data_IF_274160558651
#
_entry.id   IF_274160558651
#
_cell.length_a   1.000
_cell.length_b   1.000
_cell.length_c   1.000
_cell.angle_alpha   90.00
_cell.angle_beta   90.00
_cell.angle_gamma   90.00
#
_symmetry.space_group_name_H-M   'P 1'
#
loop_
_entity.id
_entity.type
_entity.pdbx_description
1 polymer ?
#
# COMPACT_ATOMS: atom_id res chain seq x y z
N UNK A 1 -5.45 7.13 -20.02
CA UNK A 1 -5.04 6.02 -19.32
C UNK A 1 -3.48 5.47 -19.94
N UNK A 2 -2.86 5.49 -19.68
CA UNK A 2 -1.46 4.71 -20.23
C UNK A 2 -1.70 3.46 -20.11
N UNK A 3 -1.59 2.93 -21.67
CA UNK A 3 -1.88 1.70 -21.94
C UNK A 3 -0.62 1.08 -22.70
N UNK A 4 -0.36 -0.27 -22.97
CA UNK A 4 1.13 -0.42 -23.35
C UNK A 4 0.54 -0.16 -24.63
N UNK A 5 1.87 0.49 -25.85
CA UNK A 5 1.83 0.70 -27.19
C UNK A 5 2.49 -0.51 -28.00
N UNK A 6 1.72 -1.02 -28.48
CA UNK A 6 1.39 -2.69 -28.99
C UNK A 6 1.86 -2.58 -30.30
N UNK A 7 2.19 -1.42 -31.46
CA UNK A 7 2.71 -1.36 -32.56
C UNK A 7 1.44 -0.74 -33.54
N UNK A 8 0.44 -0.13 -32.75
CA UNK A 8 -0.71 -0.23 -33.39
C UNK A 8 -1.69 -1.30 -34.01
N UNK A 9 -1.93 -2.64 -33.23
CA UNK A 9 -2.78 -3.14 -32.93
C UNK A 9 -3.08 -3.20 -31.19
N UNK A 10 -4.40 -3.41 -31.07
CA UNK A 10 -5.56 -4.18 -30.12
C UNK A 10 -4.28 -4.56 -29.07
N UNK A 11 -4.47 -4.41 -27.99
CA UNK A 11 -4.00 -5.27 -26.95
C UNK A 11 -4.69 -6.84 -27.09
N UNK A 12 -4.10 -7.55 -26.27
CA UNK A 12 -4.77 -9.11 -26.14
C UNK A 12 -5.44 -8.79 -24.99
N UNK A 13 -5.87 -9.93 -24.48
CA UNK A 13 -6.77 -9.90 -23.13
C UNK A 13 -6.09 -10.64 -22.09
N UNK A 14 -4.79 -11.49 -22.20
CA UNK A 14 -3.56 -11.83 -21.77
C UNK A 14 -2.78 -9.86 -20.87
N UNK A 15 -2.52 -9.22 -22.16
CA UNK A 15 -1.62 -7.97 -22.26
C UNK A 15 -2.64 -6.49 -21.53
N UNK A 16 -3.82 -7.07 -21.62
CA UNK A 16 -4.63 -6.14 -20.88
C UNK A 16 -5.11 -6.59 -18.85
N UNK A 17 -4.30 -7.72 -18.86
CA UNK A 17 -4.70 -8.27 -17.13
C UNK A 17 -3.37 -7.51 -16.92
N UNK A 18 -2.35 -7.67 -17.66
CA UNK A 18 -0.95 -7.44 -17.23
C UNK A 18 -1.02 -6.18 -17.06
N UNK A 19 -1.40 -5.25 -18.33
CA UNK A 19 -1.67 -3.57 -18.08
C UNK A 19 -2.33 -3.52 -16.26
N UNK A 20 -3.32 -3.79 -16.02
CA UNK A 20 -4.22 -3.57 -15.04
C UNK A 20 -3.00 -4.10 -13.88
N UNK A 21 -2.45 -5.37 -13.62
CA UNK A 21 -1.94 -6.00 -12.46
C UNK A 21 -0.26 -4.74 -12.49
N UNK A 22 0.11 -4.29 -13.38
CA UNK A 22 1.19 -3.34 -13.70
C UNK A 22 1.07 -2.11 -13.24
N UNK A 23 -0.53 -1.54 -13.30
CA UNK A 23 -0.91 -0.19 -13.00
C UNK A 23 -0.62 -0.29 -11.23
N UNK A 24 -1.47 -1.45 -10.50
CA UNK A 24 -1.84 -1.80 -9.24
C UNK A 24 -0.26 -1.47 -8.87
N UNK A 25 0.52 -2.66 -9.48
CA UNK A 25 1.89 -2.56 -8.26
C UNK A 25 2.63 -0.88 -8.54
N UNK A 26 2.29 -0.56 -9.31
CA UNK A 26 2.86 0.77 -9.38
C UNK A 26 2.13 1.90 -7.91
N UNK A 27 1.08 1.39 -7.95
CA UNK A 27 0.45 2.29 -7.07
C UNK A 27 1.09 2.06 -5.23
N UNK A 28 1.29 0.53 -5.25
CA UNK A 28 1.25 0.10 -4.05
C UNK A 28 3.16 -0.56 -3.81
N UNK A 29 3.83 0.25 -4.97
CA UNK A 29 4.84 -0.09 -4.67
C UNK A 29 5.42 0.71 -4.13
N UNK A 30 6.34 0.41 -3.49
CA UNK A 30 7.53 0.95 -1.89
C UNK A 30 7.06 -0.16 -0.72
N UNK A 31 8.14 -0.32 0.12
CA UNK A 31 8.16 -1.38 1.06
C UNK A 31 7.26 -0.94 2.38
N UNK A 32 6.64 0.05 1.99
CA UNK A 32 5.73 0.87 3.40
C UNK A 32 3.96 0.87 2.85
N UNK A 33 4.41 0.75 1.44
CA UNK A 33 2.79 1.71 1.01
C UNK A 33 1.80 1.03 1.53
N UNK A 34 1.99 -0.67 1.57
CA UNK A 34 0.47 -1.41 1.67
C UNK A 34 -0.11 -1.53 3.39
N UNK A 35 1.30 -1.38 4.23
CA UNK A 35 1.11 -0.91 5.52
C UNK A 35 0.28 0.10 6.05
N UNK A 36 0.52 1.10 5.24
CA UNK A 36 0.62 2.52 5.46
C UNK A 36 -0.82 2.48 5.09
N UNK A 37 -1.48 1.88 3.89
CA UNK A 37 -2.77 2.27 3.74
C UNK A 37 -3.61 1.00 4.73
N UNK A 38 -2.85 -0.02 5.14
CA UNK A 38 -3.78 -0.73 6.29
C UNK A 38 -4.08 0.28 7.16
N UNK A 39 -3.06 0.57 7.83
CA UNK A 39 -3.46 1.71 9.15
C UNK A 39 -3.96 2.75 8.81
N UNK A 40 -4.44 3.52 7.70
CA UNK A 40 -4.84 4.22 7.76
C UNK A 40 -6.59 3.54 6.89
N UNK A 41 -6.45 2.33 6.62
CA UNK A 41 -8.31 1.99 6.85
C UNK A 41 -8.61 1.54 7.78
N UNK A 42 -8.06 1.82 8.96
CA UNK A 42 -8.50 1.63 10.47
C UNK A 42 -8.88 3.28 11.01
N UNK A 43 -7.99 3.95 10.62
CA UNK A 43 -8.40 5.88 11.38
C UNK A 43 -7.77 6.36 10.85
N UNK A 44 -7.89 8.18 10.15
CA UNK A 44 -6.74 8.44 10.62
C UNK A 44 -5.95 8.89 11.49
N UNK A 45 -4.63 8.97 10.95
CA UNK A 45 -3.36 9.01 11.18
C UNK A 45 -2.56 10.42 11.30
N UNK A 46 -1.84 10.61 12.49
CA UNK A 46 -1.11 11.82 11.72
C UNK A 46 0.44 11.00 11.31
N UNK A 47 1.27 11.85 11.53
CA UNK A 47 2.55 11.63 10.60
C UNK A 47 3.79 11.28 11.89
N UNK A 48 3.73 11.50 12.61
CA UNK A 48 4.29 11.00 13.57
C UNK A 48 3.74 9.78 14.35
N UNK A 49 2.36 9.38 14.30
CA UNK A 49 1.67 7.98 14.69
C UNK A 49 2.36 7.21 13.83
N UNK A 50 2.12 7.53 12.22
CA UNK A 50 2.49 6.71 11.26
C UNK A 50 4.16 5.86 11.26
N UNK A 51 5.25 7.07 11.74
CA UNK A 51 6.49 6.73 11.81
C UNK A 51 6.72 6.35 13.18
N UNK A 52 5.94 5.62 14.31
CA UNK A 52 5.71 5.19 15.58
C UNK A 52 5.30 3.90 15.14
N UNK A 53 4.51 3.65 14.59
CA UNK A 53 3.47 2.13 13.94
C UNK A 53 4.74 1.73 12.79
N UNK A 54 5.65 2.44 11.94
CA UNK A 54 6.43 1.79 10.94
C UNK A 54 7.77 1.72 11.59
N UNK A 55 8.48 0.35 12.48
CA UNK A 55 9.58 0.46 13.04
C UNK A 55 10.62 0.71 11.58
N UNK A 56 11.79 1.42 12.15
CA UNK A 56 12.71 1.73 11.50
C UNK A 56 12.77 2.65 9.83
N UNK A 57 11.32 2.92 9.70
CA UNK A 57 10.92 4.42 8.44
C UNK A 57 12.08 5.51 8.84
N UNK A 58 12.41 6.09 8.04
CA UNK A 58 13.06 7.25 8.37
C UNK A 58 12.05 8.40 7.65
N UNK A 59 12.09 9.25 8.16
CA UNK A 59 11.01 10.79 7.61
C UNK A 59 10.86 11.12 6.01
N UNK A 60 12.12 10.87 5.90
CA UNK A 60 12.37 11.12 4.06
C UNK A 60 11.24 10.39 3.51
N UNK A 61 11.60 9.17 4.18
CA UNK A 61 10.98 7.81 3.16
C UNK A 61 9.26 7.94 3.29
N UNK A 62 9.02 7.75 4.44
CA UNK A 62 7.25 7.98 4.74
C UNK A 62 6.98 9.44 4.21
N UNK A 63 7.97 10.52 4.80
CA UNK A 63 7.51 11.56 3.48
C UNK A 63 6.97 11.50 1.93
N UNK A 64 7.74 10.80 1.48
CA UNK A 64 7.98 10.46 0.50
C UNK A 64 7.03 9.31 -0.26
N UNK A 65 7.05 8.59 0.87
CA UNK A 65 5.38 7.48 0.33
C UNK A 65 4.35 8.10 0.45
N UNK A 66 3.84 8.75 1.23
CA UNK A 66 2.92 9.60 1.50
C UNK A 66 2.55 10.37 0.55
N UNK A 67 3.58 11.29 0.27
CA UNK A 67 3.24 11.96 -1.15
C UNK A 67 2.77 11.29 -2.62
N UNK A 68 3.62 9.79 -3.02
CA UNK A 68 3.51 9.25 -3.88
C UNK A 68 2.24 8.61 -3.39
N UNK A 69 1.12 8.12 -2.56
CA UNK A 69 -0.07 7.77 -2.38
C UNK A 69 -1.33 9.17 -2.43
N UNK A 70 -0.62 9.95 -2.16
CA UNK A 70 -1.39 10.98 -2.39
C UNK A 70 -1.75 11.54 -3.96
N UNK A 71 -0.27 11.68 -4.71
CA UNK A 71 -0.80 11.77 -6.11
C UNK A 71 -1.10 11.02 -6.72
N UNK A 72 -0.74 9.75 -6.05
CA UNK A 72 -2.10 8.31 -6.93
C UNK A 72 -3.32 8.46 -6.80
N UNK A 73 -3.97 9.46 -5.57
CA UNK A 73 -5.37 9.48 -5.45
C UNK A 73 -5.80 8.63 -3.86
N UNK A 74 -4.68 7.74 -3.55
CA UNK A 74 -5.22 7.18 -2.67
C UNK A 74 -5.23 7.72 -1.65
N UNK A 75 -4.80 8.43 -0.89
CA UNK A 75 -4.45 9.61 0.27
C UNK A 75 -4.72 10.25 0.49
N UNK A 76 -5.81 11.22 1.23
CA UNK A 76 -5.72 12.57 1.78
C UNK A 76 -5.06 13.23 2.41
N UNK A 77 -4.55 14.12 2.31
CA UNK A 77 -3.48 14.93 3.40
C UNK A 77 -4.63 16.58 3.82
N UNK A 78 -5.00 16.32 5.09
CA UNK A 78 -5.23 17.24 5.50
C UNK A 78 -4.83 18.15 6.32
N UNK A 79 -4.32 19.52 6.30
CA UNK A 79 -3.52 20.64 7.28
C UNK A 79 -4.46 21.54 7.87
N UNK A 80 -4.10 21.28 9.24
CA UNK A 80 -5.39 21.90 10.09
C UNK A 80 -4.39 23.39 9.97
N UNK A 81 -5.05 24.54 9.68
CA UNK A 81 -4.18 25.86 10.52
C UNK A 81 -4.48 26.22 12.01
N UNK A 82 -3.68 25.51 12.60
CA UNK A 82 -3.54 25.96 14.46
C UNK A 82 -2.51 26.03 14.71
N UNK A 83 -2.28 26.06 16.29
CA UNK A 83 -0.87 25.95 16.70
C UNK A 83 -1.05 25.39 18.15
N UNK A 84 0.08 24.48 17.88
CA UNK A 84 0.76 24.40 16.78
C UNK A 84 0.35 23.42 15.53
N UNK A 85 0.46 23.78 14.07
CA UNK A 85 -0.15 22.74 13.16
C UNK A 85 -0.41 21.62 13.60
N UNK A 86 -1.09 21.03 12.61
CA UNK A 86 -1.65 19.71 12.49
C UNK A 86 -1.83 19.28 11.24
N UNK A 87 -1.31 17.81 11.37
CA UNK A 87 -1.64 17.31 9.64
C UNK A 87 -2.12 15.98 9.71
N UNK A 88 -3.12 15.79 8.99
CA UNK A 88 -3.63 14.48 9.02
C UNK A 88 -3.61 13.42 8.05
N UNK A 89 -3.95 12.39 7.97
CA UNK A 89 -3.64 11.69 7.21
C UNK A 89 -5.06 10.70 7.22
N UNK A 90 -5.66 10.58 5.69
CA UNK A 90 -6.86 9.29 5.59
C UNK A 90 -7.10 9.42 4.39
N UNK A 91 -7.67 7.73 4.27
CA UNK A 91 -8.30 7.43 3.07
C UNK A 91 -9.14 8.05 1.71
N UNK A 92 -8.70 7.99 0.59
CA UNK A 92 -9.94 8.96 -0.38
C UNK A 92 -10.79 7.53 -0.75
N UNK A 93 -11.87 8.01 -1.11
CA UNK A 93 -13.02 7.05 -1.29
C UNK A 93 -12.34 6.29 -2.32
N UNK A 94 -10.90 6.70 -3.03
CA UNK A 94 -10.54 5.47 -4.00
C UNK A 94 -9.48 4.76 -3.20
N UNK A 95 -8.74 4.70 -2.40
CA UNK A 95 -7.91 4.33 -1.27
C UNK A 95 -8.82 3.31 -0.47
N UNK A 96 -9.89 3.74 -0.20
CA UNK A 96 -11.09 2.72 0.52
C UNK A 96 -11.27 1.83 -0.51
N UNK A 97 -11.49 1.81 -1.55
CA UNK A 97 -11.65 0.94 -2.26
C UNK A 97 -10.66 -0.27 -2.54
N UNK A 98 -9.72 0.28 -2.06
CA UNK A 98 -8.35 -0.65 -2.40
C UNK A 98 -9.02 -2.03 -0.54
N UNK A 99 -9.45 -1.80 -0.20
CA UNK A 99 -9.20 -2.39 1.33
C UNK A 99 -9.47 -4.15 0.77
N UNK A 100 -10.60 -4.42 0.36
CA UNK A 100 -10.38 -5.82 0.35
C UNK A 100 -9.78 -6.41 -0.55
N UNK A 101 -9.03 -6.22 -1.16
CA UNK A 101 -7.69 -6.15 -1.80
C UNK A 101 -6.25 -6.38 -0.60
N UNK A 102 -6.66 -5.19 0.28
CA UNK A 102 -5.92 -5.58 1.50
C UNK A 102 -5.90 -6.56 2.68
N UNK A 103 -7.34 -6.76 2.34
CA UNK A 103 -7.94 -7.79 3.21
C UNK A 103 -7.48 -9.27 2.75
N UNK A 104 -7.70 -9.63 1.31
CA UNK A 104 -7.55 -10.41 0.80
C UNK A 104 -5.16 -11.05 0.63
N UNK A 105 -4.46 -9.99 0.36
CA UNK A 105 -3.18 -9.85 0.66
C UNK A 105 -3.12 -10.34 1.99
N UNK A 106 -3.66 -9.83 3.18
CA UNK A 106 -3.48 -9.91 4.58
C UNK A 106 -3.35 -11.81 4.77
N UNK A 107 -4.82 -12.05 4.01
CA UNK A 107 -5.17 -13.51 4.63
C UNK A 107 -4.28 -14.44 3.71
N UNK A 108 -3.46 -14.38 2.99
CA UNK A 108 -2.61 -14.93 1.93
C UNK A 108 -1.59 -14.95 2.56
N UNK A 109 -1.06 -13.83 3.28
CA UNK A 109 0.04 -13.87 4.19
C UNK A 109 0.12 -14.54 5.36
N UNK A 110 -1.22 -14.87 6.05
CA UNK A 110 -1.09 -15.28 7.21
C UNK A 110 -0.83 -16.75 6.75
N UNK A 111 -1.65 -17.30 5.96
CA UNK A 111 -1.39 -18.86 5.40
C UNK A 111 0.45 -19.23 5.21
N UNK A 112 0.77 -17.98 4.22
CA UNK A 112 1.91 -18.67 3.53
C UNK A 112 3.42 -18.34 4.98
N UNK A 113 2.36 -17.66 6.08
CA UNK A 113 3.45 -17.80 7.17
C UNK A 113 3.28 -18.86 8.51
N UNK A 114 2.25 -19.31 8.01
CA UNK A 114 1.88 -20.28 9.31
C UNK A 114 2.24 -21.84 7.94
N UNK A 115 2.21 -21.74 7.33
CA UNK A 115 3.35 -22.90 5.78
C UNK A 115 4.46 -22.97 6.34
N UNK A 116 5.10 -21.84 6.47
CA UNK A 116 7.11 -21.51 6.62
C UNK A 116 6.97 -22.31 8.04
N UNK A 117 6.27 -21.68 9.00
CA UNK A 117 6.72 -22.15 10.51
C UNK A 117 6.45 -23.57 10.58
N UNK A 118 5.24 -24.04 9.62
CA UNK A 118 5.48 -25.90 10.08
C UNK A 118 6.35 -25.96 9.79
N UNK A 119 6.97 -25.91 7.85
CA UNK A 119 8.13 -26.24 7.00
C UNK A 119 9.26 -26.08 8.65
N UNK A 120 9.78 -25.48 9.05
CA UNK A 120 10.68 -25.11 10.04
C UNK A 120 10.59 -25.76 10.69
N UNK A 121 9.14 -26.12 11.41
CA UNK A 121 9.10 -27.37 12.26
C UNK A 121 9.28 -28.28 11.86
N UNK A 122 8.86 -28.44 11.04
CA UNK A 122 9.58 -30.27 10.50
C UNK A 122 10.66 -30.60 9.89
N UNK A 123 11.66 -29.38 9.29
CA UNK A 123 12.86 -29.74 9.48
C UNK A 123 14.06 -29.16 10.30
N UNK A 124 13.75 -28.98 11.59
CA UNK A 124 14.14 -28.79 13.07
C UNK A 124 14.63 -30.43 13.38
N UNK A 125 15.62 -30.69 13.95
CA UNK A 125 16.55 -32.25 14.08
C UNK A 125 15.89 -31.40 15.78
N UNK A 126 14.94 -32.93 15.80
CA UNK A 126 14.08 -32.94 17.39
C UNK A 126 15.73 -33.45 18.35
#
# INVERSE_FOLDING_TARGET
>A
MARFNFQGEPPTEEQEEVCSLTLTQNVIAGRWKIVILWYLSRRTRRFNELQRLLPGISKGILTRQLRELEEDGMVHREVYKEVPPKVEYSLTPQGKSFIPALDIMGEWGKKYMEKKQKEQKDSSPS
#
